data_IF_766832027981
#
_entry.id   IF_766832027981
#
_cell.length_a   1.000
_cell.length_b   1.000
_cell.length_c   1.000
_cell.angle_alpha   90.00
_cell.angle_beta   90.00
_cell.angle_gamma   90.00
#
_symmetry.space_group_name_H-M   'P 1'
#
loop_
_entity.id
_entity.type
_entity.pdbx_description
1 polymer ?
#
# COMPACT_ATOMS: atom_id res chain seq x y z
N UNK A 1 -7.24 -15.38 -5.41
CA UNK A 1 -6.00 -15.02 -5.13
C UNK A 1 -5.56 -13.84 -5.63
N UNK A 2 -6.42 -12.65 -5.11
CA UNK A 2 -5.98 -11.60 -5.89
C UNK A 2 -5.85 -10.41 -4.66
N UNK A 3 -5.88 -10.46 -3.49
CA UNK A 3 -6.21 -9.60 -2.25
C UNK A 3 -5.19 -8.43 -2.35
N UNK A 4 -4.10 -8.36 -3.22
CA UNK A 4 -3.06 -7.39 -3.26
C UNK A 4 -4.20 -6.11 -4.67
N UNK A 5 -5.33 -6.80 -5.14
CA UNK A 5 -6.22 -5.94 -6.06
C UNK A 5 -7.26 -5.05 -4.37
N UNK A 6 -7.98 -6.19 -4.48
CA UNK A 6 -9.08 -5.78 -3.33
C UNK A 6 -8.95 -7.07 -2.20
N UNK A 7 -8.44 -6.52 -0.61
CA UNK A 7 -8.93 -7.53 0.61
C UNK A 7 -11.06 -7.67 0.41
N UNK A 8 -10.70 -8.91 1.00
CA UNK A 8 -12.36 -9.35 1.00
C UNK A 8 -12.50 -9.37 2.63
N UNK A 9 -13.70 -8.19 2.73
CA UNK A 9 -13.87 -7.54 3.88
C UNK A 9 -14.83 -8.48 5.47
N UNK A 10 -14.11 -8.80 6.30
CA UNK A 10 -14.95 -9.79 7.01
C UNK A 10 -16.33 -9.30 7.44
N UNK A 11 -17.35 -10.57 7.96
CA UNK A 11 -18.42 -10.22 8.03
C UNK A 11 -18.91 -9.05 9.00
N UNK A 12 -17.98 -9.07 10.17
CA UNK A 12 -17.51 -8.01 11.21
C UNK A 12 -17.72 -6.26 10.76
N UNK A 13 -17.31 -6.28 9.69
CA UNK A 13 -16.86 -5.25 8.95
C UNK A 13 -17.92 -4.80 7.83
N UNK A 14 -18.47 -5.87 7.17
CA UNK A 14 -19.62 -5.70 6.24
C UNK A 14 -21.20 -5.14 7.20
N UNK A 15 -21.07 -5.91 8.23
CA UNK A 15 -22.34 -5.50 9.29
C UNK A 15 -21.77 -3.87 10.27
N UNK A 16 -20.81 -3.35 10.26
CA UNK A 16 -20.41 -2.19 10.50
C UNK A 16 -20.96 -1.18 9.58
N UNK A 17 -20.45 -1.03 7.98
CA UNK A 17 -20.96 -0.35 7.77
C UNK A 17 -22.69 -0.84 6.72
N UNK A 18 -23.02 -1.73 6.83
CA UNK A 18 -24.71 -1.94 6.98
C UNK A 18 -25.29 -1.23 8.09
N UNK A 19 -25.28 -0.91 9.56
CA UNK A 19 -25.12 -0.67 10.59
C UNK A 19 -25.25 0.70 10.64
N UNK A 20 -24.01 1.60 10.02
CA UNK A 20 -23.93 3.06 10.01
C UNK A 20 -25.20 3.74 8.85
N UNK A 21 -25.41 3.00 8.20
CA UNK A 21 -26.02 3.25 6.53
C UNK A 21 -27.68 3.68 7.25
N UNK A 22 -27.76 2.26 8.26
CA UNK A 22 -29.03 1.96 9.39
C UNK A 22 -29.56 3.31 9.80
N UNK A 23 -28.25 3.51 10.68
CA UNK A 23 -28.12 4.78 11.41
C UNK A 23 -28.52 6.05 10.93
N UNK A 24 -27.66 6.45 9.57
CA UNK A 24 -28.02 7.64 8.60
C UNK A 24 -29.91 8.00 8.41
N UNK A 25 -30.24 6.63 8.11
CA UNK A 25 -31.46 6.22 7.20
C UNK A 25 -32.28 6.57 8.33
N UNK A 26 -32.78 6.08 9.99
CA UNK A 26 -33.21 6.15 10.72
C UNK A 26 -33.23 7.70 11.27
N UNK A 27 -31.90 8.20 11.79
CA UNK A 27 -32.19 9.91 12.02
C UNK A 27 -30.86 10.31 11.10
N UNK A 28 -30.99 10.95 10.45
CA UNK A 28 -29.62 11.91 9.35
C UNK A 28 -28.61 12.34 9.85
N UNK A 29 -29.15 13.31 10.86
CA UNK A 29 -28.20 14.59 11.59
C UNK A 29 -27.24 13.63 12.54
N UNK A 30 -28.04 12.88 13.64
CA UNK A 30 -27.84 12.02 14.67
C UNK A 30 -26.67 10.95 14.19
N UNK A 31 -27.50 10.32 13.18
CA UNK A 31 -26.14 9.28 12.31
C UNK A 31 -25.45 9.52 12.10
N UNK A 32 -24.94 10.84 11.75
CA UNK A 32 -23.83 11.43 11.05
C UNK A 32 -22.83 11.75 12.01
N UNK A 33 -23.58 12.17 12.97
CA UNK A 33 -22.82 12.85 14.18
C UNK A 33 -22.03 11.80 15.21
N UNK A 34 -23.04 10.42 14.97
CA UNK A 34 -22.14 9.49 15.93
C UNK A 34 -21.04 8.82 15.09
N UNK A 35 -21.67 9.06 13.69
CA UNK A 35 -20.58 8.17 12.63
C UNK A 35 -18.96 9.65 13.01
N UNK A 36 -19.20 10.22 13.14
CA UNK A 36 -18.02 11.26 12.94
C UNK A 36 -17.38 11.34 14.30
N UNK A 37 -18.07 11.40 15.43
CA UNK A 37 -17.73 10.87 16.82
C UNK A 37 -16.98 9.90 16.95
N UNK A 38 -17.46 8.50 16.47
CA UNK A 38 -16.65 7.50 15.92
C UNK A 38 -15.41 7.18 15.23
N UNK A 39 -15.43 7.72 14.20
CA UNK A 39 -14.15 8.38 13.22
C UNK A 39 -13.03 9.01 14.21
N UNK A 40 -13.75 10.06 14.73
CA UNK A 40 -12.20 11.14 15.58
C UNK A 40 -12.19 10.24 16.67
N UNK A 41 -12.52 9.46 17.67
CA UNK A 41 -12.64 9.46 18.89
C UNK A 41 -12.32 7.57 18.99
N UNK A 42 -12.47 6.68 17.97
CA UNK A 42 -12.21 5.21 17.54
C UNK A 42 -11.17 4.53 16.39
N UNK A 43 -11.31 5.47 15.59
CA UNK A 43 -10.91 4.99 14.43
C UNK A 43 -9.53 5.97 14.13
N UNK A 44 -9.66 7.15 14.08
CA UNK A 44 -8.32 7.74 14.11
C UNK A 44 -6.90 7.05 15.09
N UNK A 45 -7.44 7.38 16.54
CA UNK A 45 -7.08 6.85 17.60
C UNK A 45 -6.27 5.29 17.09
N UNK A 46 -7.31 4.38 16.84
CA UNK A 46 -6.88 2.85 16.44
C UNK A 46 -6.10 2.93 15.46
N UNK A 47 -5.68 3.65 14.35
CA UNK A 47 -4.84 3.26 13.16
C UNK A 47 -3.44 4.64 13.67
N UNK A 48 -3.82 5.05 15.07
CA UNK A 48 -2.32 5.45 15.31
C UNK A 48 -1.63 4.71 16.27
N UNK A 49 -2.39 4.06 17.43
CA UNK A 49 -1.87 2.80 18.30
C UNK A 49 -1.51 1.55 17.43
N UNK A 50 -2.28 1.49 16.29
CA UNK A 50 -1.79 -0.39 15.46
C UNK A 50 -0.50 0.33 14.54
N UNK A 51 -0.23 1.42 13.71
CA UNK A 51 0.76 1.84 13.35
C UNK A 51 1.80 2.54 13.85
N UNK A 52 1.94 3.06 15.19
CA UNK A 52 2.80 3.43 15.79
C UNK A 52 2.89 5.19 15.61
N UNK A 53 1.85 5.80 15.42
CA UNK A 53 1.77 7.52 14.94
C UNK A 53 0.81 8.06 15.99
N UNK A 54 1.02 9.37 15.95
CA UNK A 54 0.32 10.58 16.68
C UNK A 54 -1.00 10.35 15.64
N UNK A 55 -1.87 10.37 16.44
CA UNK A 55 -4.01 10.83 15.82
C UNK A 55 -3.52 11.64 15.08
N UNK A 56 -2.70 13.10 15.03
CA UNK A 56 -2.98 14.01 14.53
C UNK A 56 -1.78 14.20 13.26
N UNK A 57 -1.41 13.10 12.61
CA UNK A 57 -0.57 12.46 11.63
C UNK A 57 -0.71 11.97 10.69
N UNK A 58 -2.25 11.45 10.85
CA UNK A 58 -3.16 11.13 9.89
C UNK A 58 -4.12 11.79 9.27
N UNK A 59 -4.52 11.25 8.09
CA UNK A 59 -5.29 11.61 7.20
C UNK A 59 -6.04 10.77 6.55
N UNK A 60 -7.70 10.48 6.92
CA UNK A 60 -7.88 9.27 6.29
C UNK A 60 -8.47 10.01 4.88
N UNK A 61 -8.29 8.80 3.75
CA UNK A 61 -7.89 8.77 2.55
C UNK A 61 -9.01 7.89 1.79
N UNK A 62 -9.80 7.80 0.62
CA UNK A 62 -10.37 6.75 0.00
C UNK A 62 -9.55 5.40 -0.19
N UNK A 63 -8.07 5.92 -0.44
CA UNK A 63 -7.10 5.01 -0.89
C UNK A 63 -5.92 5.26 -0.65
N UNK A 64 -4.67 4.34 -1.04
CA UNK A 64 -3.49 4.87 -1.46
C UNK A 64 -3.37 5.79 -2.64
N UNK A 65 -4.27 6.19 -3.53
CA UNK A 65 -3.75 6.94 -4.91
C UNK A 65 -4.40 8.19 -4.32
N UNK A 66 -4.99 8.60 -3.92
CA UNK A 66 -5.75 9.86 -3.10
C UNK A 66 -4.81 10.35 -2.15
N UNK A 67 -4.15 9.32 -1.32
CA UNK A 67 -2.98 9.62 -0.66
C UNK A 67 -1.68 9.89 -1.41
N UNK A 68 -1.44 9.33 -2.11
CA UNK A 68 0.36 9.98 -3.09
C UNK A 68 -0.41 11.21 -4.02
N UNK A 69 -1.21 11.09 -4.20
CA UNK A 69 -1.48 12.37 -5.10
C UNK A 69 -1.96 13.97 -4.23
N UNK A 70 -2.30 14.09 -3.06
CA UNK A 70 -1.79 14.61 -1.93
C UNK A 70 -0.59 14.96 -1.33
N UNK A 71 0.11 13.97 -1.43
CA UNK A 71 1.51 14.05 -1.02
C UNK A 71 2.05 14.54 -2.29
N UNK A 72 2.69 13.70 -3.19
CA UNK A 72 3.05 13.80 -4.46
C UNK A 72 2.67 15.76 -4.70
N UNK A 73 1.30 16.39 -4.86
CA UNK A 73 0.86 17.48 -5.42
C UNK A 73 0.74 19.07 -4.52
N UNK A 74 1.10 18.66 -2.48
CA UNK A 74 1.27 19.10 -1.77
C UNK A 74 2.40 19.68 -1.33
N UNK A 75 3.56 18.42 -1.81
CA UNK A 75 5.08 18.71 -1.32
C UNK A 75 5.27 19.98 -2.09
N UNK A 76 6.41 20.66 -1.28
CA UNK A 76 7.17 22.02 -1.52
C UNK A 76 7.95 22.10 -2.35
N UNK A 77 7.97 22.10 -3.69
CA UNK A 77 8.62 22.30 -4.72
C UNK A 77 8.94 23.32 -5.56
N UNK A 78 10.19 23.68 -5.87
CA UNK A 78 10.57 24.84 -6.81
C UNK A 78 10.62 24.17 -8.81
N UNK A 79 10.65 24.87 -9.76
CA UNK A 79 10.83 24.60 -10.84
C UNK A 79 12.36 24.30 -10.98
N UNK A 80 13.02 22.97 -11.52
CA UNK A 80 14.25 22.67 -11.40
C UNK A 80 14.46 21.60 -10.25
N UNK A 81 13.91 21.69 -8.83
CA UNK A 81 14.42 20.70 -7.79
C UNK A 81 13.74 19.49 -9.03
N UNK A 82 14.73 18.57 -8.23
CA UNK A 82 14.16 16.51 -8.48
C UNK A 82 13.59 15.78 -7.38
N UNK A 83 13.10 15.06 -7.76
CA UNK A 83 12.40 13.83 -7.35
C UNK A 83 13.04 12.53 -7.95
N UNK A 84 13.38 11.92 -6.91
CA UNK A 84 13.72 10.51 -7.55
C UNK A 84 12.70 9.38 -7.28
N UNK A 85 12.20 8.64 -8.15
CA UNK A 85 11.20 7.53 -8.08
C UNK A 85 12.10 6.25 -8.51
N UNK A 86 10.91 5.42 -8.46
CA UNK A 86 11.93 4.15 -8.95
C UNK A 86 10.42 3.25 -10.32
N UNK A 87 11.56 2.51 -11.06
CA UNK A 87 10.45 1.94 -12.26
C UNK A 87 9.88 1.07 -11.53
N UNK A 88 9.52 0.40 -9.91
CA UNK A 88 8.81 -0.35 -9.70
C UNK A 88 7.13 0.38 -9.29
N UNK A 89 7.13 1.69 -9.34
CA UNK A 89 5.87 2.64 -9.02
C UNK A 89 4.75 2.43 -9.60
N UNK A 90 3.61 1.81 -8.77
CA UNK A 90 2.36 1.85 -9.50
C UNK A 90 1.83 3.49 -9.94
N UNK A 91 1.17 3.07 -11.03
CA UNK A 91 0.67 4.62 -11.64
C UNK A 91 0.29 5.57 -10.87
N UNK A 92 -0.30 5.30 -9.67
CA UNK A 92 -0.97 6.36 -8.87
C UNK A 92 0.33 6.70 -8.27
N UNK A 93 1.44 6.30 -8.29
CA UNK A 93 2.70 6.76 -7.13
C UNK A 93 3.63 7.72 -8.06
N UNK A 94 3.58 7.33 -9.73
CA UNK A 94 4.33 7.77 -10.41
C UNK A 94 3.75 9.15 -11.45
N UNK A 95 2.03 9.37 -11.21
CA UNK A 95 1.34 9.65 -12.48
C UNK A 95 1.18 11.28 -11.85
N UNK A 96 0.93 11.33 -10.60
CA UNK A 96 1.19 12.82 -9.93
C UNK A 96 2.44 13.56 -10.45
N UNK A 97 3.90 12.84 -10.04
CA UNK A 97 5.15 13.22 -10.36
C UNK A 97 5.19 13.67 -11.97
N UNK A 98 4.90 13.05 -12.93
CA UNK A 98 4.91 13.42 -14.07
C UNK A 98 3.96 14.48 -14.46
N UNK A 99 2.74 15.04 -13.42
CA UNK A 99 1.90 15.57 -13.86
C UNK A 99 2.94 17.23 -13.31
N UNK A 100 3.49 17.17 -12.10
CA UNK A 100 4.19 18.24 -11.74
C UNK A 100 5.42 18.56 -12.95
N UNK A 101 6.08 17.60 -13.52
CA UNK A 101 7.26 17.29 -14.16
C UNK A 101 6.61 18.57 -15.42
N UNK A 102 5.51 18.26 -16.46
CA UNK A 102 4.69 18.84 -17.43
C UNK A 102 4.41 20.21 -16.95
N UNK A 103 3.76 20.59 -15.45
CA UNK A 103 2.95 21.57 -15.11
C UNK A 103 4.11 22.89 -14.80
N UNK A 104 5.18 22.19 -13.63
CA UNK A 104 5.36 22.99 -12.83
C UNK A 104 7.08 22.81 -13.16
N UNK A 105 7.76 22.03 -13.74
CA UNK A 105 9.27 21.98 -14.50
C UNK A 105 9.74 21.11 -13.26
N UNK A 106 9.36 20.30 -12.54
CA UNK A 106 10.15 19.46 -11.50
C UNK A 106 11.06 18.74 -12.43
N UNK A 107 11.93 18.35 -11.90
CA UNK A 107 12.08 17.27 -12.54
C UNK A 107 11.80 15.76 -12.17
N UNK A 108 11.95 14.77 -12.70
CA UNK A 108 11.58 13.32 -12.20
C UNK A 108 12.46 12.13 -12.96
N UNK A 109 13.41 11.89 -12.03
CA UNK A 109 14.68 10.75 -12.20
C UNK A 109 14.24 9.37 -11.76
N UNK A 110 14.01 8.37 -12.80
CA UNK A 110 13.80 7.31 -12.70
C UNK A 110 14.98 6.32 -12.44
N UNK A 111 14.71 5.78 -11.27
CA UNK A 111 16.03 5.06 -10.77
C UNK A 111 15.53 3.38 -11.51
N UNK A 112 16.27 2.36 -12.39
CA UNK A 112 16.20 1.04 -12.66
C UNK A 112 16.25 0.57 -11.06
N UNK A 113 15.18 -0.28 -10.49
CA UNK A 113 15.27 -0.93 -9.25
C UNK A 113 15.10 -2.93 -10.42
N UNK A 114 15.93 -3.52 -10.36
CA UNK A 114 15.57 -4.99 -11.08
C UNK A 114 13.92 -6.00 -10.23
N UNK A 115 13.79 -6.29 -11.17
CA UNK A 115 12.50 -7.53 -10.67
C UNK A 115 13.30 -8.64 -11.45
N UNK A 116 13.47 -10.35 -10.31
CA UNK A 116 13.51 -10.31 -9.16
C UNK A 116 14.27 -9.42 -8.47
N UNK A 117 14.15 -8.87 -7.15
CA UNK A 117 15.36 -8.31 -6.11
C UNK A 117 15.94 -9.25 -5.66
N UNK A 118 17.16 -9.07 -5.68
CA UNK A 118 18.00 -10.37 -5.08
C UNK A 118 18.46 -9.58 -3.92
N UNK A 119 18.81 -8.68 -3.47
CA UNK A 119 19.44 -7.90 -2.07
C UNK A 119 18.69 -6.54 -1.81
N UNK A 120 18.43 -5.86 -0.80
CA UNK A 120 17.97 -4.54 -0.70
C UNK A 120 18.87 -3.48 -0.41
N UNK A 121 20.56 -3.69 -0.34
CA UNK A 121 21.46 -3.11 -0.59
C UNK A 121 21.71 -2.84 -1.66
N UNK A 122 21.02 -3.12 -2.89
CA UNK A 122 20.87 -2.62 -4.52
C UNK A 122 20.16 -1.57 -4.53
N UNK A 123 18.88 -1.74 -3.86
CA UNK A 123 17.77 -0.55 -3.75
C UNK A 123 18.33 0.46 -3.28
N UNK A 124 19.24 0.22 -2.24
CA UNK A 124 19.75 1.52 -1.39
C UNK A 124 20.53 2.52 -2.38
N UNK A 125 21.78 1.52 -2.59
CA UNK A 125 23.15 1.76 -3.44
C UNK A 125 22.86 2.66 -4.98
N UNK A 126 21.74 1.90 -5.63
CA UNK A 126 21.13 2.80 -6.78
C UNK A 126 20.44 3.87 -6.82
N UNK A 127 19.48 4.05 -5.34
CA UNK A 127 18.85 5.47 -5.49
C UNK A 127 20.37 6.72 -4.81
N UNK A 128 21.21 6.13 -4.18
CA UNK A 128 22.40 6.80 -3.37
C UNK A 128 22.93 7.37 -4.40
N UNK A 129 23.21 6.51 -5.67
CA UNK A 129 24.02 6.63 -6.84
C UNK A 129 23.15 7.58 -7.89
N UNK A 130 22.16 7.68 -7.88
CA UNK A 130 20.87 8.77 -8.15
C UNK A 130 21.02 9.65 -7.97
N UNK A 131 21.38 10.38 -6.59
CA UNK A 131 21.14 11.23 -6.21
C UNK A 131 22.26 12.62 -6.43
N UNK A 132 21.76 13.79 -6.98
CA UNK A 132 22.35 15.26 -7.55
C UNK A 132 21.72 16.20 -6.46
N UNK A 133 22.25 17.15 -6.64
CA UNK A 133 22.37 18.55 -5.49
C UNK A 133 20.95 19.08 -5.81
N UNK A 134 20.15 18.56 -6.72
CA UNK A 134 18.86 19.15 -7.10
C UNK A 134 17.45 17.89 -6.52
N UNK A 135 18.29 16.79 -5.84
CA UNK A 135 17.15 16.20 -5.44
C UNK A 135 16.70 16.66 -4.50
N UNK A 136 15.43 16.25 -3.96
CA UNK A 136 14.78 16.91 -2.72
C UNK A 136 13.91 15.67 -2.35
N UNK A 137 13.71 14.75 -2.82
CA UNK A 137 12.83 13.76 -2.15
C UNK A 137 13.08 12.55 -2.71
N UNK A 138 13.11 11.38 -2.45
CA UNK A 138 13.05 10.12 -2.76
C UNK A 138 11.39 9.60 -2.22
N UNK A 139 10.60 9.33 -3.63
CA UNK A 139 9.26 8.76 -3.62
C UNK A 139 9.37 7.24 -4.00
N UNK A 140 8.85 6.21 -3.23
CA UNK A 140 9.07 5.03 -3.94
C UNK A 140 8.14 4.10 -3.05
N UNK A 141 7.39 3.18 -3.57
CA UNK A 141 7.07 1.85 -2.84
C UNK A 141 7.80 1.16 -1.80
N UNK A 142 6.64 0.70 -0.96
CA UNK A 142 7.47 -0.19 0.42
C UNK A 142 7.62 -1.46 -0.06
N UNK A 143 6.31 -1.98 -0.54
CA UNK A 143 6.38 -3.40 -1.19
C UNK A 143 6.23 -3.00 -2.60
N UNK A 144 6.81 -3.71 -4.14
CA UNK A 144 6.46 -3.52 -5.04
C UNK A 144 5.18 -3.80 -5.28
N UNK A 145 4.93 -3.97 -6.89
CA UNK A 145 3.78 -4.56 -7.16
C UNK A 145 4.22 -6.20 -7.31
N UNK A 146 5.28 -6.54 -7.36
CA UNK A 146 5.84 -8.20 -7.39
C UNK A 146 6.31 -8.79 -6.34
N UNK A 147 5.56 -8.31 -5.05
CA UNK A 147 5.91 -7.97 -3.85
C UNK A 147 7.21 -8.63 -3.27
N UNK A 148 8.05 -7.35 -4.00
CA UNK A 148 9.50 -6.87 -3.21
C UNK A 148 9.36 -6.01 -2.11
N UNK A 149 10.23 -6.42 -1.46
CA UNK A 149 10.49 -5.50 -0.29
C UNK A 149 11.31 -4.73 -0.02
N UNK A 150 11.32 -3.29 -0.09
CA UNK A 150 12.41 -2.44 -0.13
C UNK A 150 12.73 -1.76 1.19
N UNK A 151 14.26 -1.06 1.90
CA UNK A 151 14.48 -1.04 3.20
C UNK A 151 14.50 0.23 2.97
N UNK A 152 12.88 0.60 3.73
CA UNK A 152 12.14 1.67 3.91
C UNK A 152 13.11 2.89 5.34
N UNK A 153 13.39 2.01 6.30
CA UNK A 153 14.45 2.26 7.06
C UNK A 153 15.53 3.34 6.70
N UNK A 154 16.69 2.15 6.16
CA UNK A 154 17.84 2.68 5.34
C UNK A 154 17.54 3.79 4.80
N UNK A 155 16.89 3.67 3.78
CA UNK A 155 16.38 4.69 2.67
C UNK A 155 15.81 6.01 3.44
N UNK A 156 15.18 6.06 4.46
CA UNK A 156 14.66 6.79 4.89
C UNK A 156 15.80 7.48 5.93
N UNK A 157 16.60 7.24 6.45
CA UNK A 157 18.06 7.41 7.42
C UNK A 157 19.30 8.18 6.47
N UNK A 158 19.40 6.98 5.36
CA UNK A 158 20.25 8.14 4.20
C UNK A 158 19.71 9.24 3.79
N UNK A 159 18.25 9.34 3.48
CA UNK A 159 17.37 10.76 3.10
C UNK A 159 17.75 11.49 3.85
N UNK A 160 17.30 11.46 5.29
CA UNK A 160 17.65 12.11 6.34
C UNK A 160 18.86 13.02 6.42
N UNK A 161 19.94 12.05 6.41
CA UNK A 161 21.33 12.11 6.36
C UNK A 161 21.91 13.21 5.46
N UNK A 162 21.06 13.33 4.25
CA UNK A 162 21.32 14.08 2.79
C UNK A 162 20.36 15.08 3.04
N UNK A 163 19.66 15.29 3.84
CA UNK A 163 18.69 16.80 4.02
C UNK A 163 17.42 16.35 2.78
N UNK A 164 17.25 15.48 2.64
CA UNK A 164 16.23 14.50 1.78
C UNK A 164 14.96 14.28 2.13
N UNK A 165 13.40 14.07 1.32
CA UNK A 165 12.28 13.82 2.00
C UNK A 165 12.43 12.21 1.84
N UNK A 166 11.89 11.49 2.73
CA UNK A 166 11.00 10.37 1.80
C UNK A 166 9.07 10.13 1.71
N UNK A 167 9.00 9.95 0.63
CA UNK A 167 7.68 9.54 0.22
C UNK A 167 7.42 8.39 -0.18
N UNK A 168 6.48 7.48 0.81
CA UNK A 168 6.34 6.46 0.97
C UNK A 168 4.74 5.74 0.17
N UNK A 169 4.87 4.74 -0.43
CA UNK A 169 3.75 4.15 -1.52
C UNK A 169 4.00 2.83 -0.30
N UNK A 170 2.87 2.65 0.28
CA UNK A 170 2.68 1.63 1.80
C UNK A 170 1.27 0.45 1.01
N UNK A 171 0.87 1.01 0.15
CA UNK A 171 -0.28 0.39 -0.37
C UNK A 171 -0.31 -1.56 -0.22
N UNK A 172 0.87 -1.81 -0.20
CA UNK A 172 0.97 -3.35 -0.61
C UNK A 172 1.30 -3.52 0.66
N UNK A 173 2.30 -3.48 1.74
CA UNK A 173 2.83 -2.87 2.86
C UNK A 173 1.81 -3.13 3.99
N UNK A 174 1.19 -1.87 4.66
CA UNK A 174 -0.13 -2.18 5.65
C UNK A 174 -0.58 -3.34 5.69
N UNK A 175 -0.89 -4.18 6.54
CA UNK A 175 -1.43 -5.12 6.98
C UNK A 175 -1.01 -6.60 6.29
N UNK A 176 0.07 -6.79 5.89
CA UNK A 176 0.88 -7.98 5.14
C UNK A 176 1.32 -8.36 6.73
N UNK A 177 2.21 -7.65 7.46
CA UNK A 177 2.86 -7.65 8.92
C UNK A 177 3.25 -6.49 9.24
N UNK A 178 3.53 -6.82 10.70
CA UNK A 178 3.70 -5.78 12.00
C UNK A 178 4.30 -4.46 11.19
N UNK A 179 4.09 -3.15 11.34
CA UNK A 179 4.37 -1.77 10.85
C UNK A 179 4.96 -1.28 12.09
N UNK A 180 5.73 -0.15 12.66
CA UNK A 180 5.54 1.45 12.88
C UNK A 180 5.84 2.02 12.16
N UNK A 181 5.22 3.44 11.99
CA UNK A 181 5.48 4.29 11.13
C UNK A 181 7.06 5.66 11.41
N UNK A 182 6.57 5.43 12.70
CA UNK A 182 7.55 6.48 13.04
C UNK A 182 8.80 5.62 13.39
N UNK A 183 9.15 4.34 13.85
CA UNK A 183 10.73 3.37 13.39
C UNK A 183 10.83 3.66 12.20
N UNK A 184 9.97 3.18 11.06
CA UNK A 184 10.58 3.56 9.62
C UNK A 184 11.11 5.18 9.31
N UNK A 185 10.77 5.88 10.21
CA UNK A 185 11.56 6.97 10.18
C UNK A 185 10.89 7.86 8.51
N UNK A 186 10.40 7.60 7.83
CA UNK A 186 9.97 8.16 6.56
C UNK A 186 9.20 9.50 7.07
N UNK A 187 8.62 10.35 6.12
CA UNK A 187 8.16 11.59 6.21
C UNK A 187 6.59 11.70 5.74
N UNK A 188 6.07 10.80 4.84
CA UNK A 188 5.16 10.48 4.48
C UNK A 188 4.93 9.55 3.96
N UNK A 189 3.75 8.52 4.08
CA UNK A 189 3.30 7.14 3.88
C UNK A 189 1.93 7.14 3.14
N UNK A 190 1.49 6.79 2.31
CA UNK A 190 0.27 6.73 1.64
C UNK A 190 -0.08 5.13 1.83
N UNK A 191 -1.35 4.90 2.03
CA UNK A 191 -2.11 3.55 2.46
C UNK A 191 -3.62 3.27 2.20
N UNK A 192 -3.67 2.25 1.46
CA UNK A 192 -4.71 1.36 1.13
C UNK A 192 -5.30 0.37 2.25
N UNK A 193 -5.98 0.79 3.29
CA UNK A 193 -6.86 -0.16 4.05
C UNK A 193 -7.72 -1.32 3.19
N UNK A 194 -8.47 -0.93 2.41
CA UNK A 194 -9.02 -1.88 2.00
C UNK A 194 -8.33 -3.38 0.93
N UNK A 195 -6.80 -3.39 1.20
CA UNK A 195 -6.45 -4.67 0.61
C UNK A 195 -5.97 -5.42 2.13
N UNK A 196 -4.96 -5.10 2.69
CA UNK A 196 -4.40 -6.51 3.90
C UNK A 196 -4.77 -5.83 4.84
N UNK A 197 -5.62 -4.52 5.43
CA UNK A 197 -6.59 -4.33 6.66
C UNK A 197 -7.93 -4.64 6.49
N UNK A 198 -8.10 -5.39 5.53
CA UNK A 198 -9.34 -5.70 5.20
C UNK A 198 -10.67 -4.92 5.51
N UNK A 199 -10.27 -3.75 5.56
CA UNK A 199 -11.25 -2.57 5.72
C UNK A 199 -12.08 -2.19 4.36
N UNK A 200 -13.02 -1.61 4.40
CA UNK A 200 -14.18 -1.64 3.59
C UNK A 200 -13.22 -1.14 1.95
N UNK A 201 -13.77 -1.24 0.99
CA UNK A 201 -13.20 -0.20 -0.69
C UNK A 201 -13.69 1.02 -0.06
N UNK A 202 -12.68 2.04 -0.52
CA UNK A 202 -13.13 3.37 -0.12
C UNK A 202 -12.26 3.49 1.17
N UNK A 203 -11.16 3.19 1.91
CA UNK A 203 -10.71 3.19 2.47
C UNK A 203 -9.27 2.99 2.49
N UNK A 204 -8.44 4.45 2.88
CA UNK A 204 -7.14 4.48 3.30
C UNK A 204 -6.76 5.78 4.38
N UNK A 205 -5.28 5.92 4.49
CA UNK A 205 -4.74 7.23 4.89
C UNK A 205 -3.68 7.44 4.16
N UNK A 206 -3.31 9.07 4.99
CA UNK A 206 -1.84 9.58 4.51
C UNK A 206 -1.51 10.21 6.32
N UNK A 207 0.01 9.42 6.09
CA UNK A 207 0.62 9.27 7.27
C UNK A 207 1.28 11.19 6.79
N UNK A 208 1.51 11.71 7.60
CA UNK A 208 2.41 12.89 7.25
C UNK A 208 3.27 13.08 8.81
N UNK A 209 4.78 12.72 8.92
CA UNK A 209 5.58 13.06 10.32
C UNK A 209 5.38 14.70 10.71
N UNK A 210 5.18 14.73 11.90
CA UNK A 210 5.10 16.16 12.61
C UNK A 210 5.83 17.33 11.94
N UNK A 211 7.44 16.78 11.55
CA UNK A 211 8.77 17.13 11.47
C UNK A 211 8.92 17.78 9.85
N UNK A 212 7.67 16.95 9.14
CA UNK A 212 7.97 17.05 7.71
C UNK A 212 7.18 18.18 7.48
N UNK A 213 5.63 18.34 7.53
CA UNK A 213 4.74 19.27 8.12
C UNK A 213 5.32 20.58 7.10
N UNK A 214 5.89 21.03 7.70
CA UNK A 214 6.33 22.53 6.73
C UNK A 214 6.71 22.44 5.38
N UNK A 215 7.22 21.60 4.80
CA UNK A 215 7.37 21.00 3.28
C UNK A 215 6.25 20.83 2.73
N UNK A 216 5.00 20.50 3.39
CA UNK A 216 3.43 20.05 2.89
C UNK A 216 3.37 21.67 2.33
N UNK A 217 2.66 21.78 1.05
CA UNK A 217 1.49 23.26 1.23
C UNK A 217 -0.08 22.59 1.44
N UNK A 218 -0.54 23.05 2.16
CA UNK A 218 -2.08 22.15 2.62
C UNK A 218 -2.89 22.58 1.32
N UNK A 219 -3.36 21.60 0.74
CA UNK A 219 -4.52 21.63 -0.61
C UNK A 219 -5.73 22.33 -0.29
N UNK A 220 -6.03 22.13 1.01
CA UNK A 220 -7.30 22.60 2.08
C UNK A 220 -7.10 23.64 2.59
N UNK A 221 -8.05 24.15 2.72
CA UNK A 221 -8.27 25.88 3.89
C UNK A 221 -8.44 24.69 5.11
N UNK A 222 -7.55 24.87 6.07
CA UNK A 222 -7.01 24.09 7.55
C UNK A 222 -8.54 23.93 7.92
N UNK A 223 -9.08 22.96 8.45
CA UNK A 223 -10.07 22.46 9.65
C UNK A 223 -9.26 21.87 11.08
N UNK A 224 -9.70 23.11 11.61
CA UNK A 224 -8.80 22.54 13.35
C UNK A 224 -9.60 21.44 13.91
N UNK A 225 -10.50 20.56 13.24
CA UNK A 225 -11.25 19.10 13.92
C UNK A 225 -10.69 18.35 13.28
N UNK A 226 -9.92 18.11 12.19
CA UNK A 226 -9.52 17.13 11.69
C UNK A 226 -7.56 16.87 11.59
N UNK A 227 -7.30 15.68 11.48
CA UNK A 227 -5.89 15.17 11.74
C UNK A 227 -4.62 16.14 11.59
N UNK A 228 -4.39 15.87 10.08
CA UNK A 228 -3.37 17.05 9.84
C UNK A 228 -3.98 18.31 9.12
N UNK A 229 -3.84 19.39 9.34
CA UNK A 229 -4.82 20.64 9.47
C UNK A 229 -4.50 21.38 7.57
N UNK A 230 -5.74 21.03 7.22
CA UNK A 230 -5.87 21.78 5.39
C UNK A 230 -5.69 20.15 4.84
N UNK A 231 -5.31 18.71 5.16
CA UNK A 231 -5.07 17.99 4.21
C UNK A 231 -6.29 16.77 4.37
N UNK A 232 -7.68 17.13 5.00
CA UNK A 232 -8.38 16.26 4.73
C UNK A 232 -9.64 16.80 3.52
N UNK A 233 -9.35 16.37 2.60
CA UNK A 233 -10.65 16.86 1.77
C UNK A 233 -12.12 17.11 2.09
N UNK A 234 -12.66 18.35 2.08
CA UNK A 234 -13.64 18.64 2.32
C UNK A 234 -15.01 18.44 1.98
N UNK A 235 -16.16 18.44 2.72
CA UNK A 235 -17.62 18.06 2.06
C UNK A 235 -17.58 16.82 2.66
N UNK A 236 -19.07 16.35 2.39
CA UNK A 236 -19.53 15.13 2.91
C UNK A 236 -18.49 13.88 2.73
N UNK A 237 -18.66 13.21 3.14
CA UNK A 237 -17.61 11.95 3.03
C UNK A 237 -18.95 10.94 3.41
N UNK A 238 -18.50 9.44 3.20
CA UNK A 238 -19.07 8.08 3.68
C UNK A 238 -18.83 7.70 5.03
N UNK A 239 -19.50 8.09 5.93
CA UNK A 239 -18.75 8.02 7.33
C UNK A 239 -19.50 6.46 7.96
N UNK A 240 -20.42 5.91 6.99
CA UNK A 240 -20.65 4.34 7.58
C UNK A 240 -19.49 3.83 7.01
N UNK A 241 -18.84 3.72 5.93
CA UNK A 241 -17.60 3.26 5.40
C UNK A 241 -16.38 3.59 5.94
N UNK A 242 -15.86 4.92 6.73
CA UNK A 242 -15.15 5.22 7.39
C UNK A 242 -15.10 4.65 8.81
N UNK A 243 -16.35 4.88 9.61
CA UNK A 243 -16.55 4.23 10.87
C UNK A 243 -16.05 2.45 11.03
N UNK A 244 -16.62 2.19 9.98
CA UNK A 244 -16.21 0.31 10.00
C UNK A 244 -14.61 0.38 9.28
N UNK A 245 -13.91 1.05 9.66
CA UNK A 245 -11.86 0.67 9.87
C UNK A 245 -12.19 0.40 10.70
N UNK A 246 -12.54 0.52 12.32
CA UNK A 246 -12.55 0.04 13.12
C UNK A 246 -12.72 -0.89 13.06
N UNK A 247 -13.84 -1.98 13.43
CA UNK A 247 -14.26 -3.50 13.12
C UNK A 247 -13.35 -3.71 12.73
N UNK A 248 -12.22 -3.63 11.19
CA UNK A 248 -11.47 -4.33 10.36
C UNK A 248 -9.82 -4.29 11.57
N UNK A 249 -9.79 -3.20 12.18
CA UNK A 249 -8.85 -2.94 13.33
C UNK A 249 -9.30 -3.97 13.86
N UNK A 250 -10.46 -4.03 14.78
CA UNK A 250 -10.46 -5.20 15.39
C UNK A 250 -10.68 -6.42 15.49
N UNK A 251 -11.00 -6.69 14.26
CA UNK A 251 -10.80 -8.34 13.66
C UNK A 251 -9.27 -8.46 13.25
N UNK A 252 -8.07 -7.36 12.88
CA UNK A 252 -6.95 -7.99 12.69
C UNK A 252 -6.69 -7.85 13.77
N UNK A 253 -6.37 -7.03 14.85
CA UNK A 253 -5.70 -7.20 16.55
C UNK A 253 -6.51 -8.21 17.29
N UNK A 254 -7.79 -9.03 16.70
CA UNK A 254 -7.99 -10.25 17.34
C UNK A 254 -7.10 -10.96 16.87
N UNK A 255 -6.62 -11.60 15.42
CA UNK A 255 -5.92 -12.31 14.74
C UNK A 255 -4.27 -12.39 15.19
N UNK A 256 -3.76 -10.75 15.91
CA UNK A 256 -2.73 -10.91 15.81
C UNK A 256 -1.94 -10.50 14.31
N UNK A 257 -1.23 -9.21 14.51
CA UNK A 257 -0.77 -9.06 12.96
C UNK A 257 0.81 -9.62 12.72
N UNK A 258 1.36 -10.39 13.63
CA UNK A 258 2.37 -11.45 13.54
C UNK A 258 1.36 -12.67 13.13
N UNK A 259 0.16 -13.42 13.43
CA UNK A 259 -0.44 -14.27 12.81
C UNK A 259 -0.56 -14.25 11.59
N UNK A 260 -1.15 -12.82 11.09
CA UNK A 260 -1.38 -12.06 9.74
C UNK A 260 -0.19 -12.46 8.98
N UNK A 261 0.79 -12.12 9.24
CA UNK A 261 2.15 -12.63 8.76
C UNK A 261 2.71 -13.90 8.51
N UNK A 262 3.25 -14.66 9.77
CA UNK A 262 3.70 -15.93 9.02
C UNK A 262 2.16 -16.88 8.50
N UNK A 263 0.86 -16.66 8.74
CA UNK A 263 -0.16 -17.30 7.69
C UNK A 263 0.27 -16.88 5.94
N UNK A 264 0.65 -15.61 5.88
CA UNK A 264 0.79 -15.46 4.59
C UNK A 264 1.83 -15.52 4.25
N UNK A 265 3.08 -15.72 4.67
CA UNK A 265 4.27 -16.66 4.28
C UNK A 265 3.86 -17.93 4.04
N UNK A 266 3.59 -18.36 5.17
CA UNK A 266 2.88 -20.25 4.72
C UNK A 266 2.21 -20.35 3.21
N UNK A 267 1.13 -19.78 3.43
CA UNK A 267 0.40 -20.00 2.08
C UNK A 267 1.38 -19.43 0.57
N UNK A 268 2.07 -18.55 1.11
CA UNK A 268 2.90 -18.01 -0.41
C UNK A 268 4.41 -19.56 -0.44
N UNK A 269 4.63 -19.98 0.26
CA UNK A 269 5.47 -20.25 0.65
C UNK A 269 5.03 -21.66 -0.15
N UNK A 270 3.95 -22.32 0.61
CA UNK A 270 3.39 -23.72 -0.16
C UNK A 270 3.03 -23.50 -0.95
N UNK A 271 3.10 -22.29 -1.69
CA UNK A 271 2.15 -21.75 -3.69
C UNK A 271 4.12 -21.35 -4.43
N UNK A 272 4.85 -21.18 -3.80
CA UNK A 272 6.64 -21.16 -4.31
C UNK A 272 6.99 -22.86 -4.45
N UNK A 273 6.89 -23.63 -3.53
CA UNK A 273 7.61 -24.85 -3.33
C UNK A 273 6.36 -26.05 -4.43
N UNK A 274 5.53 -25.46 -4.25
CA UNK A 274 4.89 -26.23 -5.43
C UNK A 274 5.30 -25.91 -7.09
N UNK A 275 5.54 -24.45 -6.87
CA UNK A 275 6.31 -24.02 -9.10
C UNK A 275 7.02 -24.40 -8.85
N UNK A 276 8.07 -24.37 -7.93
CA UNK A 276 9.38 -25.33 -8.16
C UNK A 276 9.45 -26.56 -9.11
N UNK A 277 8.49 -27.41 -8.79
CA UNK A 277 7.96 -28.62 -8.98
C UNK A 277 7.53 -28.52 -10.70
N UNK A 278 7.15 -27.43 -11.06
CA UNK A 278 6.66 -27.48 -12.55
C UNK A 278 7.46 -27.26 -13.80
N UNK A 279 7.73 -28.05 -14.68
CA UNK A 279 8.68 -27.51 -15.49
C UNK A 279 8.40 -26.40 -16.27
N UNK A 280 9.13 -25.60 -16.46
CA UNK A 280 9.38 -24.35 -17.13
C UNK A 280 8.69 -23.10 -16.46
N UNK A 281 8.30 -23.50 -15.23
CA UNK A 281 8.05 -22.36 -14.35
C UNK A 281 9.83 -22.05 -13.72
N UNK A 282 9.51 -20.29 -13.75
CA UNK A 282 10.45 -19.36 -13.15
C UNK A 282 9.53 -18.64 -11.96
N UNK A 283 10.17 -18.56 -10.85
CA UNK A 283 10.33 -17.39 -9.75
C UNK A 283 10.66 -16.22 -9.67
N UNK A 284 9.99 -15.64 -9.88
CA UNK A 284 10.62 -14.12 -9.88
C UNK A 284 10.69 -13.14 -8.76
N UNK A 285 9.40 -13.75 -7.84
CA UNK A 285 9.53 -13.71 -6.11
C UNK A 285 10.82 -13.49 -5.32
N UNK A 286 11.35 -13.24 -4.29
CA UNK A 286 12.56 -12.71 -3.63
C UNK A 286 12.68 -14.06 -3.39
N UNK A 287 14.32 -14.04 -2.99
CA UNK A 287 14.42 -15.55 -2.37
C UNK A 287 14.40 -15.86 -0.82
N UNK A 288 14.15 -14.96 -0.20
CA UNK A 288 14.22 -15.24 0.98
C UNK A 288 13.04 -14.05 2.25
N UNK A 289 12.73 -13.67 3.07
CA UNK A 289 11.56 -13.05 3.36
C UNK A 289 12.00 -11.29 4.04
N UNK A 290 13.62 -11.46 3.77
CA UNK A 290 14.23 -9.82 4.08
C UNK A 290 13.85 -9.14 2.58
N UNK A 291 13.50 -9.70 1.69
CA UNK A 291 13.63 -9.11 0.11
C UNK A 291 12.16 -9.86 0.15
N UNK A 292 11.22 -10.46 0.23
CA UNK A 292 10.04 -10.90 -0.04
C UNK A 292 9.02 -10.72 0.50
N UNK A 293 7.86 -9.89 0.57
CA UNK A 293 6.13 -9.78 0.88
C UNK A 293 5.49 -10.85 1.60
N UNK A 294 5.72 -11.18 2.75
CA UNK A 294 4.80 -12.07 3.25
C UNK A 294 3.19 -13.05 2.24
N UNK A 295 2.72 -12.12 1.46
CA UNK A 295 1.30 -12.65 0.81
C UNK A 295 1.79 -12.68 -0.68
N UNK A 296 2.88 -12.03 -1.31
CA UNK A 296 2.88 -12.15 -2.82
C UNK A 296 3.78 -12.85 -3.34
N UNK A 297 3.83 -13.54 -4.71
CA UNK A 297 4.14 -14.41 -5.21
C UNK A 297 3.90 -13.96 -6.63
N UNK A 298 5.33 -13.87 -7.25
CA UNK A 298 4.76 -14.07 -9.31
C UNK A 298 6.09 -14.76 -9.61
N UNK A 299 5.68 -15.41 -10.91
CA UNK A 299 6.34 -16.45 -11.54
C UNK A 299 6.23 -15.96 -13.29
N UNK A 300 6.75 -16.99 -13.76
CA UNK A 300 6.72 -17.06 -15.54
C UNK A 300 6.35 -18.48 -15.55
N UNK A 301 5.58 -18.97 -16.71
CA UNK A 301 5.78 -19.88 -16.90
C UNK A 301 5.81 -19.95 -18.48
N UNK A 302 6.53 -20.64 -19.14
CA UNK A 302 6.93 -20.98 -20.09
C UNK A 302 5.43 -21.35 -21.09
N UNK A 303 5.61 -21.30 -22.81
CA UNK A 303 4.67 -20.94 -23.67
C UNK A 303 2.52 -20.34 -22.60
N UNK A 304 3.12 -20.03 -21.65
CA UNK A 304 1.91 -19.07 -21.33
C UNK A 304 1.85 -17.54 -20.98
N UNK A 305 0.86 -16.95 -21.55
CA UNK A 305 0.54 -15.69 -21.87
C UNK A 305 -0.27 -14.99 -20.62
N UNK A 306 0.78 -14.05 -19.63
CA UNK A 306 -0.19 -13.79 -18.27
C UNK A 306 -1.52 -13.30 -18.66
N UNK A 307 -1.90 -12.50 -19.54
CA UNK A 307 -3.07 -11.39 -19.36
C UNK A 307 -3.87 -12.63 -19.98
N UNK A 308 -3.67 -13.68 -20.98
CA UNK A 308 -4.97 -14.96 -21.51
C UNK A 308 -4.98 -15.88 -20.67
N UNK A 309 -3.65 -16.32 -19.36
CA UNK A 309 -3.78 -17.27 -18.56
C UNK A 309 -5.20 -16.74 -17.15
N UNK A 310 -5.16 -15.47 -17.23
CA UNK A 310 -5.94 -14.41 -15.88
C UNK A 310 -7.50 -15.37 -16.21
N UNK A 311 -8.26 -14.95 -17.34
CA UNK A 311 -9.63 -15.32 -17.68
C UNK A 311 -9.35 -16.89 -17.63
N UNK A 312 -8.54 -17.57 -18.07
CA UNK A 312 -8.45 -19.06 -18.34
C UNK A 312 -8.79 -19.58 -16.73
N UNK A 313 -7.76 -19.27 -16.11
CA UNK A 313 -7.74 -19.89 -14.22
C UNK A 313 -9.29 -19.34 -13.24
N UNK A 314 -9.91 -18.35 -13.89
CA UNK A 314 -11.24 -17.45 -13.66
C UNK A 314 -12.59 -18.61 -13.89
N UNK A 315 -12.10 -18.90 -15.17
CA UNK A 315 -13.28 -19.93 -15.96
C UNK A 315 -13.04 -21.03 -15.08
N UNK A 316 -12.21 -21.94 -15.16
CA UNK A 316 -11.22 -23.18 -15.39
C UNK A 316 -11.66 -23.38 -13.72
N UNK A 317 -11.01 -22.84 -12.73
CA UNK A 317 -11.02 -22.87 -11.08
C UNK A 317 -11.35 -22.10 -10.34
N UNK A 318 -12.18 -21.12 -10.50
CA UNK A 318 -12.65 -20.06 -10.18
C UNK A 318 -11.71 -19.16 -9.37
N UNK A 319 -10.77 -19.06 -9.96
CA UNK A 319 -9.21 -18.37 -9.47
C UNK A 319 -9.24 -17.19 -9.43
N UNK A 320 -9.45 -15.98 -9.24
CA UNK A 320 -9.09 -14.65 -9.81
C UNK A 320 -7.68 -14.67 -9.28
N UNK A 321 -6.51 -13.92 -10.19
CA UNK A 321 -5.06 -13.30 -9.96
C UNK A 321 -4.60 -12.46 -10.90
N UNK A 322 -3.62 -11.89 -10.96
CA UNK A 322 -3.21 -11.04 -11.90
C UNK A 322 -1.89 -11.09 -12.29
N UNK A 323 -2.09 -10.51 -13.52
CA UNK A 323 -1.10 -10.29 -14.31
C UNK A 323 0.01 -9.56 -14.24
N UNK A 324 1.09 -9.95 -14.62
CA UNK A 324 2.60 -8.85 -13.92
C UNK A 324 3.41 -8.63 -15.16
N UNK A 325 3.16 -7.87 -16.34
CA UNK A 325 4.04 -7.53 -17.27
C UNK A 325 4.97 -6.00 -16.71
N UNK A 326 5.82 -6.43 -15.97
CA UNK A 326 7.36 -5.40 -16.24
C UNK A 326 8.25 -5.59 -16.30
N UNK A 327 9.29 -4.86 -17.18
CA UNK A 327 10.63 -4.67 -16.38
C UNK A 327 10.60 -5.96 -18.38
N UNK A 328 10.40 -6.58 -19.31
CA UNK A 328 10.32 -7.44 -20.23
C UNK A 328 9.75 -8.94 -19.66
N UNK A 329 9.52 -8.62 -18.16
CA UNK A 329 8.63 -10.07 -17.80
C UNK A 329 6.80 -10.45 -18.66
N UNK A 330 6.91 -11.67 -18.43
CA UNK A 330 5.26 -12.13 -18.74
C UNK A 330 4.75 -12.96 -17.82
N UNK A 331 4.48 -12.07 -16.61
CA UNK A 331 4.60 -13.00 -14.81
C UNK A 331 2.60 -13.16 -14.51
N UNK A 332 2.53 -13.99 -13.82
CA UNK A 332 1.64 -14.24 -13.03
C UNK A 332 1.96 -13.65 -11.66
N UNK A 333 0.73 -12.86 -11.25
CA UNK A 333 1.15 -12.43 -9.75
C UNK A 333 -0.32 -13.19 -8.89
N UNK A 334 0.59 -13.82 -8.06
CA UNK A 334 -1.01 -14.72 -6.69
C UNK A 334 -0.49 -13.61 -5.29
N UNK A 335 -1.73 -13.41 -4.69
CA UNK A 335 -1.66 -12.92 -3.49
C UNK A 335 -2.52 -13.65 -3.01
N UNK A 336 -2.10 -14.18 -1.63
CA UNK A 336 -2.71 -14.82 -0.59
C UNK A 336 -2.62 -14.21 0.18
N UNK A 337 -3.53 -14.40 1.40
CA UNK A 337 -3.91 -13.96 2.77
C UNK A 337 -4.99 -15.08 3.32
N UNK A 338 -5.19 -14.28 5.00
CA UNK A 338 -5.55 -15.11 5.96
C UNK A 338 -6.72 -16.57 5.42
N UNK A 339 -7.40 -15.61 4.48
CA UNK A 339 -8.93 -16.47 4.37
C UNK A 339 -8.77 -17.43 3.08
N UNK A 340 -7.25 -17.63 2.73
CA UNK A 340 -6.71 -18.36 1.22
C UNK A 340 -6.28 -19.69 2.29
N UNK A 341 -6.72 -20.83 1.60
CA UNK A 341 -6.58 -21.99 1.96
C UNK A 341 -5.47 -22.89 1.10
N UNK A 342 -5.04 -24.35 1.46
CA UNK A 342 -4.10 -24.83 0.42
C UNK A 342 -4.42 -25.59 -0.68
N UNK A 343 -5.67 -26.14 -0.30
CA UNK A 343 -6.46 -26.56 -1.76
C UNK A 343 -6.79 -25.50 -2.55
N UNK A 344 -6.29 -24.32 -2.42
CA UNK A 344 -7.15 -23.21 -3.60
C UNK A 344 -5.75 -23.07 -4.30
N UNK A 345 -4.47 -23.23 -3.88
CA UNK A 345 -3.30 -23.17 -4.03
C UNK A 345 -3.11 -24.41 -4.95
N UNK A 346 -3.44 -25.27 -4.31
CA UNK A 346 -3.79 -27.22 -5.15
C UNK A 346 -4.24 -27.10 -6.69
N UNK A 347 -5.26 -26.14 -6.53
CA UNK A 347 -6.35 -26.55 -7.98
C UNK A 347 -5.00 -25.33 -8.54
N UNK A 348 -4.70 -24.33 -8.73
CA UNK A 348 -3.94 -23.43 -9.37
C UNK A 348 -2.64 -24.72 -9.60
N UNK A 349 -1.91 -25.11 -8.93
CA UNK A 349 -0.77 -25.70 -9.22
C UNK A 349 -0.67 -26.74 -9.99
N UNK A 350 -2.13 -27.66 -10.52
CA UNK A 350 -2.82 -28.81 -11.02
C UNK A 350 -3.38 -28.15 -12.35
N UNK A 351 -3.55 -26.71 -12.47
CA UNK A 351 -3.67 -25.93 -14.15
C UNK A 351 -2.72 -25.88 -14.77
N UNK A 352 -1.09 -25.82 -14.18
CA UNK A 352 0.04 -25.22 -15.00
C UNK A 352 0.68 -26.09 -15.45
#
# INVERSE_FOLDING_TARGET
>A
MNNASLGMPPLPVVKAVQNGYESISNEPLHGKHDLQATIKDKVIPGLADTFGVDSDEIVLTRNASEALHIQALSFNLKRGDEVIITTQEHPAGLKPWMLRKKKEGVRVKQVFIPSPLTDQSDVLNRIESALTRRTKAISFCHVTRGGHLYPVKALAAMAKEKGLFTLVDGAQAIGQFPLNLHELGCDAYAVSLHKWVLAPAGTGFLYIRKGARGRFRSPFEPNPTTGVPGFDPPGTKDFPVRAAIGAALDFMNQIGWENVETRCRYLSDYLKDGLKQIDGVTLLSGGNDTISAPGSTIFEKEGLDALQAVPIFEDKIKTHIDEHQRDGHNAIRVSTHIYNNTAEIDRLLNIL
#
